data_IF_020698204642
#
_entry.id   IF_020698204642
#
_cell.length_a   1.000
_cell.length_b   1.000
_cell.length_c   1.000
_cell.angle_alpha   90.00
_cell.angle_beta   90.00
_cell.angle_gamma   90.00
#
_symmetry.space_group_name_H-M   'P 1'
#
loop_
_entity.id
_entity.type
_entity.pdbx_description
1 polymer ?
#
# COMPACT_ATOMS: atom_id res chain seq x y z
N UNK A 1 -1.38 80.90 4.91
CA UNK A 1 -2.15 79.99 5.29
C UNK A 1 -2.49 79.73 4.48
N UNK A 2 -2.02 78.65 3.27
CA UNK A 2 -3.41 78.04 2.29
C UNK A 2 -3.50 76.40 2.94
N UNK A 3 -5.20 76.29 2.91
CA UNK A 3 -5.50 75.01 2.94
C UNK A 3 -5.76 74.38 1.94
N UNK A 4 -5.09 73.04 2.17
CA UNK A 4 -4.78 72.17 1.14
C UNK A 4 -6.59 71.56 1.22
N UNK A 5 -7.35 71.73 0.14
CA UNK A 5 -8.62 70.77 0.25
C UNK A 5 -8.60 69.06 -0.15
N UNK A 6 -8.30 68.22 0.37
CA UNK A 6 -8.52 67.07 0.12
C UNK A 6 -9.74 66.83 -0.70
N UNK A 7 -9.46 66.19 -1.77
CA UNK A 7 -11.11 65.93 -2.68
C UNK A 7 -11.12 64.57 -3.07
N UNK A 8 -11.93 63.70 -1.96
CA UNK A 8 -12.28 62.64 -1.84
C UNK A 8 -13.51 62.48 -2.51
N UNK A 9 -13.64 62.62 -4.23
CA UNK A 9 -14.92 62.70 -4.70
C UNK A 9 -14.68 60.85 -5.58
N UNK A 10 -13.86 59.82 -5.14
CA UNK A 10 -14.98 58.70 -5.95
C UNK A 10 -15.25 57.82 -5.53
N UNK A 11 -16.34 57.07 -5.07
CA UNK A 11 -16.45 55.87 -4.16
C UNK A 11 -15.80 54.52 -4.90
N UNK A 12 -15.77 54.81 -6.38
CA UNK A 12 -15.72 53.30 -7.05
C UNK A 12 -13.89 53.52 -7.29
N UNK A 13 -13.09 54.16 -6.79
CA UNK A 13 -11.75 54.41 -6.24
C UNK A 13 -11.84 53.48 -5.13
N UNK A 14 -12.32 54.12 -4.19
CA UNK A 14 -12.12 53.33 -2.38
C UNK A 14 -12.28 52.10 -2.58
N UNK A 15 -13.75 51.12 -3.05
CA UNK A 15 -14.39 49.84 -3.40
C UNK A 15 -12.80 49.33 -4.21
N UNK A 16 -12.54 49.85 -4.72
CA UNK A 16 -11.45 48.92 -5.97
C UNK A 16 -10.32 48.95 -5.07
N UNK A 17 -10.13 50.06 -4.07
CA UNK A 17 -8.73 49.85 -3.19
C UNK A 17 -8.84 48.66 -1.67
N UNK A 18 -10.01 48.80 -1.46
CA UNK A 18 -10.75 47.86 -0.20
C UNK A 18 -10.32 46.61 -0.88
N UNK A 19 -10.87 46.11 -2.32
CA UNK A 19 -10.84 45.22 -2.64
C UNK A 19 -9.45 44.38 -3.00
N UNK A 20 -8.81 45.27 -3.54
CA UNK A 20 -7.09 45.00 -3.45
C UNK A 20 -6.63 44.40 -2.97
N UNK A 21 -7.07 45.18 -1.25
CA UNK A 21 -6.31 45.11 0.07
C UNK A 21 -7.12 43.68 0.25
N UNK A 22 -8.30 43.30 0.35
CA UNK A 22 -8.99 42.22 0.73
C UNK A 22 -8.44 41.01 0.10
N UNK A 23 -8.01 41.46 -1.40
CA UNK A 23 -7.18 39.82 -1.65
C UNK A 23 -5.73 40.01 -1.43
N UNK A 24 -5.08 40.72 -1.05
CA UNK A 24 -3.89 40.54 -0.48
C UNK A 24 -3.58 40.20 1.08
N UNK A 25 -5.16 40.30 2.00
CA UNK A 25 -5.00 39.97 2.97
C UNK A 25 -5.53 37.74 2.83
N UNK A 26 -5.73 37.52 2.00
CA UNK A 26 -6.30 36.02 2.08
C UNK A 26 -5.07 35.51 1.11
N UNK A 27 -3.59 35.97 0.91
CA UNK A 27 -2.71 35.09 0.63
C UNK A 27 -2.19 34.39 2.53
N UNK A 28 -2.72 33.02 2.12
CA UNK A 28 -1.89 32.33 3.52
C UNK A 28 -0.58 32.38 3.67
N UNK A 29 -0.30 32.34 4.64
CA UNK A 29 1.27 33.04 5.24
C UNK A 29 2.09 32.00 4.21
N UNK A 30 3.39 31.98 3.80
CA UNK A 30 4.46 31.37 2.64
C UNK A 30 4.61 30.28 3.98
N UNK A 31 4.49 28.71 4.12
CA UNK A 31 4.43 27.79 4.62
C UNK A 31 6.16 27.41 4.75
N UNK A 32 6.73 27.77 5.73
CA UNK A 32 7.83 27.60 6.37
C UNK A 32 8.55 26.19 5.94
N UNK A 33 8.75 25.80 5.02
CA UNK A 33 9.03 24.46 4.50
C UNK A 33 10.08 23.38 5.22
N UNK A 34 10.91 24.54 5.95
CA UNK A 34 12.32 24.13 6.69
C UNK A 34 11.80 23.54 8.26
N UNK A 35 10.46 23.38 8.18
CA UNK A 35 9.79 23.24 9.89
C UNK A 35 9.02 21.89 9.38
N UNK A 36 8.87 21.40 8.09
CA UNK A 36 8.00 20.53 7.54
C UNK A 36 8.77 18.75 7.36
N UNK A 37 10.35 19.06 7.14
CA UNK A 37 11.17 18.31 6.72
C UNK A 37 12.50 18.62 7.50
N UNK A 38 12.84 17.52 8.03
CA UNK A 38 14.52 17.64 8.47
C UNK A 38 15.26 18.07 7.08
N UNK A 39 16.77 18.52 6.80
CA UNK A 39 17.62 18.18 6.36
C UNK A 39 18.41 16.88 6.55
N UNK A 40 19.14 15.86 5.87
CA UNK A 40 20.01 14.72 6.15
C UNK A 40 21.23 15.27 7.08
N UNK A 41 21.64 15.87 7.50
CA UNK A 41 22.14 16.54 8.88
C UNK A 41 21.57 16.54 9.53
N UNK A 42 19.57 17.12 9.72
CA UNK A 42 19.53 17.23 11.24
C UNK A 42 19.05 15.90 11.49
N UNK A 43 18.71 15.04 10.15
CA UNK A 43 18.17 13.56 10.65
C UNK A 43 19.52 12.36 11.19
N UNK A 44 20.30 12.39 10.84
CA UNK A 44 21.73 12.14 11.45
C UNK A 44 21.63 12.61 12.95
N UNK A 45 21.79 13.54 13.50
CA UNK A 45 21.68 14.40 14.52
C UNK A 45 20.55 13.39 15.27
N UNK A 46 19.61 13.25 15.02
CA UNK A 46 18.11 12.37 15.31
C UNK A 46 18.55 11.28 15.89
N UNK A 47 18.98 10.27 14.83
CA UNK A 47 19.72 9.09 14.68
C UNK A 47 20.58 8.86 15.79
N UNK A 48 21.66 9.68 16.00
CA UNK A 48 22.79 9.72 16.80
C UNK A 48 22.23 9.62 18.48
N UNK A 49 21.37 9.88 18.37
CA UNK A 49 20.52 9.62 20.11
C UNK A 49 20.05 8.47 20.10
N UNK A 50 20.14 7.25 19.54
CA UNK A 50 19.01 6.36 19.42
C UNK A 50 20.18 5.55 18.37
N UNK A 51 19.36 4.15 18.31
CA UNK A 51 19.50 3.29 17.43
C UNK A 51 18.90 2.95 16.18
N UNK A 52 19.49 2.87 14.98
CA UNK A 52 18.57 2.91 13.66
C UNK A 52 19.30 1.71 12.80
N UNK A 53 18.00 0.82 12.82
CA UNK A 53 17.75 -0.76 12.57
C UNK A 53 17.08 -0.44 10.97
N UNK A 54 18.09 -1.31 10.02
CA UNK A 54 17.43 -1.24 8.66
C UNK A 54 16.25 -2.05 8.99
N UNK A 55 15.29 -2.20 8.04
CA UNK A 55 14.20 -2.71 8.01
C UNK A 55 13.86 -4.29 8.13
N UNK A 56 14.71 -4.91 7.89
CA UNK A 56 15.47 -6.42 7.50
C UNK A 56 15.65 -6.52 9.39
N UNK A 57 16.56 -5.92 9.82
CA UNK A 57 17.38 -6.05 11.03
C UNK A 57 15.87 -5.87 12.20
N UNK A 58 15.25 -4.43 11.97
CA UNK A 58 14.07 -4.44 12.43
C UNK A 58 13.07 -5.78 12.98
N UNK A 59 12.72 -6.30 11.35
CA UNK A 59 11.93 -7.47 11.36
C UNK A 59 12.47 -8.55 12.00
N UNK A 60 14.08 -8.65 12.12
CA UNK A 60 14.86 -10.10 12.71
C UNK A 60 14.95 -9.80 13.91
N UNK A 61 14.98 -8.38 14.59
CA UNK A 61 14.66 -8.18 15.57
C UNK A 61 13.97 -8.40 16.57
N UNK A 62 12.57 -7.91 16.12
CA UNK A 62 11.46 -8.07 16.66
C UNK A 62 10.01 -8.82 16.82
N UNK A 63 10.06 -9.39 15.41
CA UNK A 63 8.92 -10.40 14.97
C UNK A 63 9.72 -11.97 15.01
N UNK A 64 8.98 -12.49 16.43
CA UNK A 64 9.10 -13.57 16.19
C UNK A 64 8.28 -14.60 15.41
N UNK A 65 8.42 -16.34 16.00
CA UNK A 65 7.77 -16.85 14.75
C UNK A 65 6.64 -17.12 15.29
N UNK A 66 6.22 -16.90 16.51
CA UNK A 66 5.44 -16.93 17.02
C UNK A 66 4.24 -15.68 17.85
N UNK A 67 4.57 -14.70 17.91
CA UNK A 67 4.21 -13.44 18.76
C UNK A 67 4.69 -13.43 20.19
N UNK A 68 4.84 -12.15 20.60
CA UNK A 68 4.86 -12.05 22.09
C UNK A 68 3.48 -11.36 23.03
N UNK A 69 2.74 -12.58 23.57
CA UNK A 69 1.00 -12.16 23.65
C UNK A 69 1.45 -11.32 24.90
N UNK A 70 0.42 -10.02 24.95
CA UNK A 70 0.62 -9.51 25.73
C UNK A 70 -0.88 -9.87 27.27
N UNK A 71 -1.09 -11.10 26.63
CA UNK A 71 -1.64 -12.00 27.90
C UNK A 71 -1.76 -13.44 27.37
N UNK A 72 -1.19 -14.15 28.51
CA UNK A 72 -0.83 -15.86 28.41
C UNK A 72 -2.32 -16.08 27.97
N UNK A 73 -3.44 -15.99 27.49
CA UNK A 73 -4.10 -17.13 27.64
C UNK A 73 -4.84 -17.38 26.47
N UNK A 74 -4.98 -16.41 25.31
CA UNK A 74 -5.60 -16.02 24.31
C UNK A 74 -4.74 -15.93 22.99
N UNK A 75 -4.64 -16.82 22.39
CA UNK A 75 -4.01 -16.84 20.28
C UNK A 75 -4.99 -16.45 19.69
N UNK A 76 -4.67 -14.80 18.98
CA UNK A 76 -5.61 -14.72 17.84
C UNK A 76 -5.52 -15.32 17.00
N UNK A 77 -6.08 -16.05 16.31
CA UNK A 77 -5.81 -16.99 15.16
C UNK A 77 -4.53 -17.54 15.20
N UNK A 78 -4.25 -18.82 15.74
CA UNK A 78 -3.59 -19.52 15.31
C UNK A 78 -4.10 -20.72 14.82
N UNK A 79 -4.31 -20.21 13.42
CA UNK A 79 -4.17 -21.90 12.87
C UNK A 79 -3.09 -22.55 12.64
N UNK A 80 -3.11 -24.06 13.13
CA UNK A 80 -1.43 -24.79 13.30
C UNK A 80 -1.91 -24.96 11.46
N UNK A 81 -0.65 -24.87 10.75
CA UNK A 81 -0.51 -25.19 9.65
C UNK A 81 0.24 -26.59 9.34
N UNK A 82 0.09 -27.28 8.97
CA UNK A 82 0.73 -28.57 8.46
C UNK A 82 1.59 -29.18 9.80
N UNK A 83 2.22 -28.23 9.89
CA UNK A 83 3.70 -28.86 11.03
C UNK A 83 3.78 -27.75 12.30
N UNK A 84 2.89 -27.34 12.23
CA UNK A 84 2.47 -26.66 13.42
C UNK A 84 3.09 -25.01 14.10
N UNK A 85 3.60 -24.79 12.91
CA UNK A 85 4.77 -23.54 12.72
C UNK A 85 4.64 -22.20 12.39
N UNK A 86 3.23 -22.10 11.50
CA UNK A 86 3.09 -20.62 10.83
C UNK A 86 1.68 -20.29 11.46
N UNK A 87 2.07 -18.85 12.34
CA UNK A 87 1.15 -18.06 12.52
C UNK A 87 0.55 -17.04 11.25
N UNK A 88 -0.42 -16.96 11.47
CA UNK A 88 -1.34 -16.01 9.92
C UNK A 88 -1.58 -15.13 10.98
N UNK A 89 -1.60 -14.81 12.13
CA UNK A 89 -1.68 -13.54 12.91
C UNK A 89 -0.94 -13.68 14.46
N UNK A 90 -0.12 -12.87 14.27
CA UNK A 90 0.58 -13.01 15.72
C UNK A 90 1.08 -11.18 15.86
N UNK A 91 1.65 -10.81 17.17
CA UNK A 91 2.07 -9.50 17.27
C UNK A 91 3.02 -9.88 18.61
N UNK A 92 4.22 -9.21 18.31
CA UNK A 92 5.17 -9.00 19.70
C UNK A 92 5.39 -6.87 19.83
N UNK A 93 5.34 -6.55 20.96
CA UNK A 93 5.19 -5.36 20.94
C UNK A 93 6.79 -4.86 20.98
N UNK A 94 7.36 -3.84 20.79
CA UNK A 94 8.56 -3.24 20.61
C UNK A 94 8.62 -2.37 22.12
N UNK A 95 9.40 -3.09 23.11
CA UNK A 95 9.96 -2.94 24.27
C UNK A 95 10.02 -1.07 24.33
N UNK A 96 9.83 -0.08 25.40
CA UNK A 96 9.81 1.00 25.28
C UNK A 96 10.93 1.51 26.09
N UNK A 97 11.95 2.13 24.98
CA UNK A 97 13.35 2.05 25.37
C UNK A 97 13.85 3.91 26.03
N UNK A 98 14.48 3.67 26.46
CA UNK A 98 15.60 5.08 27.17
C UNK A 98 16.10 5.42 26.12
N UNK A 99 16.77 4.56 25.18
CA UNK A 99 17.71 4.74 23.92
C UNK A 99 16.39 4.89 22.96
N UNK A 100 16.24 5.90 22.26
CA UNK A 100 15.20 5.49 21.19
C UNK A 100 15.59 4.49 19.95
N UNK A 101 14.52 4.04 19.35
CA UNK A 101 14.73 3.03 17.92
C UNK A 101 14.40 3.43 17.03
N UNK A 102 14.87 3.38 15.83
CA UNK A 102 14.32 4.61 14.59
C UNK A 102 14.77 3.07 13.66
N UNK A 103 13.58 3.68 12.92
CA UNK A 103 13.85 2.64 11.17
C UNK A 103 13.43 3.92 10.30
N UNK A 104 14.10 4.13 8.92
CA UNK A 104 14.59 4.57 7.89
C UNK A 104 13.91 4.10 6.76
N UNK A 105 13.02 4.74 5.65
CA UNK A 105 12.53 4.33 4.55
C UNK A 105 11.77 5.06 3.67
N UNK A 106 11.59 4.97 2.39
CA UNK A 106 10.98 5.68 1.40
C UNK A 106 9.94 5.15 1.41
N UNK A 107 9.07 5.99 1.00
CA UNK A 107 7.43 5.41 0.88
C UNK A 107 7.37 5.16 -0.22
N UNK A 108 6.60 4.10 -0.74
CA UNK A 108 6.27 3.66 -2.14
C UNK A 108 4.88 3.49 -2.22
N UNK A 109 3.82 3.91 -1.49
CA UNK A 109 2.80 3.77 -1.74
C UNK A 109 1.99 4.92 -1.61
N UNK A 110 0.92 5.31 -2.49
CA UNK A 110 0.02 6.39 -1.70
C UNK A 110 -1.40 5.53 -1.78
N UNK A 111 -2.69 6.63 -1.62
CA UNK A 111 -3.76 6.16 -0.88
C UNK A 111 -4.88 6.62 -2.27
N UNK A 112 -4.41 7.41 -2.93
CA UNK A 112 -5.35 8.40 -4.17
C UNK A 112 -5.77 7.75 -5.03
N UNK A 113 -5.61 6.48 -5.17
CA UNK A 113 -6.19 5.92 -6.32
C UNK A 113 -7.13 4.72 -5.45
N UNK A 114 -7.34 4.18 -3.90
CA UNK A 114 -7.91 3.67 -3.36
C UNK A 114 -7.89 2.54 -3.80
N UNK A 115 -6.81 1.77 -4.15
CA UNK A 115 -6.17 0.64 -3.65
C UNK A 115 -5.51 0.14 -2.81
N UNK A 116 -5.29 1.11 -2.10
CA UNK A 116 -4.51 1.10 -0.75
C UNK A 116 -5.36 1.42 0.18
N UNK A 117 -5.48 0.38 1.54
CA UNK A 117 -6.40 1.08 2.50
C UNK A 117 -5.73 1.42 3.72
N UNK A 118 -5.73 2.43 4.43
CA UNK A 118 -5.34 2.05 6.05
C UNK A 118 -3.95 1.67 5.85
N UNK A 119 -3.12 1.69 4.70
CA UNK A 119 -1.75 0.97 4.85
C UNK A 119 -0.76 1.82 4.37
N UNK A 120 0.40 1.94 4.37
CA UNK A 120 1.54 2.46 3.26
C UNK A 120 2.79 1.34 3.37
N UNK A 121 3.48 1.70 2.34
CA UNK A 121 4.52 0.90 2.24
C UNK A 121 5.75 1.33 2.34
N UNK A 122 7.26 1.42 2.90
CA UNK A 122 8.04 1.80 2.93
C UNK A 122 9.25 0.88 2.24
N UNK A 123 10.18 1.28 1.31
CA UNK A 123 11.53 0.60 1.09
C UNK A 123 12.72 1.45 1.58
N UNK A 124 13.65 0.40 1.54
CA UNK A 124 15.08 0.78 2.20
C UNK A 124 16.14 0.10 1.52
N UNK A 125 17.07 0.81 0.80
CA UNK A 125 18.06 0.24 -0.46
C UNK A 125 19.28 -0.66 0.95
N UNK A 126 19.84 -1.84 1.07
CA UNK A 126 21.24 -1.70 1.78
C UNK A 126 21.78 -2.90 1.29
N UNK A 127 23.45 -1.94 0.96
CA UNK A 127 23.99 -3.13 0.05
C UNK A 127 23.38 -3.72 -1.27
N UNK A 128 22.32 -2.81 -1.94
CA UNK A 128 22.11 -3.15 -3.41
C UNK A 128 20.60 -3.84 -3.45
N UNK A 129 20.32 -4.14 -2.18
CA UNK A 129 18.98 -4.84 -1.54
C UNK A 129 18.20 -4.01 -1.05
N UNK A 130 16.48 -4.02 -1.94
CA UNK A 130 15.36 -3.64 -1.77
C UNK A 130 14.97 -4.54 -0.18
N UNK A 131 15.06 -4.01 0.55
CA UNK A 131 14.38 -4.20 2.03
C UNK A 131 13.21 -3.38 2.11
N UNK A 132 11.60 -3.96 2.73
CA UNK A 132 10.62 -3.06 2.66
C UNK A 132 9.74 -3.65 3.98
N UNK A 133 8.76 -2.84 4.48
CA UNK A 133 7.89 -3.44 5.22
C UNK A 133 6.28 -2.39 5.34
N UNK A 134 5.76 -3.09 5.37
CA UNK A 134 3.95 -2.43 5.61
C UNK A 134 3.91 -1.82 6.92
N UNK A 135 3.13 -0.46 6.70
CA UNK A 135 2.89 0.03 7.95
C UNK A 135 1.03 0.33 8.18
N UNK A 136 0.71 0.18 8.75
CA UNK A 136 -0.70 -0.43 9.68
C UNK A 136 -1.12 1.13 9.90
N UNK A 137 -1.90 1.89 9.47
CA UNK A 137 -1.94 3.48 9.96
C UNK A 137 -3.57 3.85 9.60
N UNK A 138 -3.89 4.35 10.85
CA UNK A 138 -5.57 4.26 11.25
C UNK A 138 -5.91 5.84 10.38
N UNK A 139 -5.47 6.26 9.62
CA UNK A 139 -5.92 7.50 8.63
C UNK A 139 -6.70 7.06 7.42
N UNK A 140 -7.43 8.11 7.51
CA UNK A 140 -8.38 8.64 5.51
C UNK A 140 -7.65 8.58 4.27
N UNK A 141 -6.49 9.63 4.73
CA UNK A 141 -5.62 9.56 3.84
C UNK A 141 -4.18 9.87 4.01
N UNK A 142 -3.49 9.08 3.94
CA UNK A 142 -2.05 8.76 4.33
C UNK A 142 -1.11 9.36 3.19
N UNK A 143 -1.57 9.33 1.98
CA UNK A 143 -0.50 10.03 1.17
C UNK A 143 -0.72 11.81 0.87
N UNK A 144 -1.78 11.82 1.52
CA UNK A 144 -1.63 13.56 1.46
C UNK A 144 -1.18 14.24 2.56
N UNK A 145 -0.19 13.37 3.87
CA UNK A 145 0.91 13.42 4.81
C UNK A 145 2.43 12.80 4.33
N UNK A 146 2.31 12.01 3.88
CA UNK A 146 3.78 11.37 3.13
C UNK A 146 3.80 10.85 1.96
N UNK A 147 4.01 11.24 1.30
CA UNK A 147 3.52 11.80 -0.29
C UNK A 147 4.34 10.07 -0.75
N UNK A 148 4.60 10.07 -2.28
CA UNK A 148 4.88 8.85 -2.71
C UNK A 148 6.49 9.15 -2.97
N UNK A 149 7.41 8.49 -2.56
CA UNK A 149 9.22 9.38 -2.89
C UNK A 149 9.16 9.58 -1.57
N UNK A 150 8.57 10.22 -0.58
CA UNK A 150 8.90 10.69 1.12
C UNK A 150 9.57 10.11 1.34
N UNK A 151 11.21 10.59 1.87
CA UNK A 151 11.75 9.73 2.76
C UNK A 151 11.58 9.54 4.43
N UNK A 152 10.95 8.95 5.31
CA UNK A 152 10.87 8.90 6.26
C UNK A 152 11.58 8.50 7.83
N UNK A 153 11.55 9.21 8.61
CA UNK A 153 12.20 8.27 9.92
C UNK A 153 11.37 8.35 11.08
N UNK A 154 11.10 6.47 11.58
CA UNK A 154 10.23 6.26 12.51
C UNK A 154 10.69 6.23 14.15
N UNK A 155 10.46 6.64 14.81
CA UNK A 155 10.72 6.10 16.34
C UNK A 155 9.61 5.25 16.35
N UNK A 156 10.33 3.84 16.62
CA UNK A 156 9.26 2.28 17.13
C UNK A 156 9.49 1.64 18.11
N UNK A 157 9.78 2.08 19.13
CA UNK A 157 10.31 1.50 20.36
C UNK A 157 8.53 2.03 21.25
N UNK A 158 7.90 1.52 21.47
CA UNK A 158 6.58 0.96 21.85
C UNK A 158 5.45 1.05 20.96
N UNK A 159 5.84 0.89 19.77
CA UNK A 159 4.78 0.15 18.62
C UNK A 159 4.74 -1.46 18.96
N UNK A 160 4.57 -1.78 17.69
CA UNK A 160 4.39 -2.98 17.81
C UNK A 160 4.58 -3.92 16.05
N UNK A 161 5.75 -4.91 16.17
CA UNK A 161 5.13 -5.05 14.72
C UNK A 161 4.17 -6.79 15.24
N UNK A 162 3.55 -7.18 13.59
CA UNK A 162 3.30 -8.17 13.48
C UNK A 162 2.90 -8.75 12.19
N UNK A 163 2.27 -9.93 12.28
CA UNK A 163 1.47 -10.71 11.16
C UNK A 163 0.06 -10.90 11.00
N UNK A 164 -0.38 -9.79 10.11
CA UNK A 164 -1.76 -10.20 9.25
C UNK A 164 -1.71 -10.46 8.44
N UNK A 165 -3.05 -11.81 8.05
CA UNK A 165 -3.02 -12.63 7.39
C UNK A 165 -1.55 -13.40 6.55
N UNK A 166 -0.29 -13.46 7.38
CA UNK A 166 1.06 -13.76 7.49
C UNK A 166 1.91 -12.72 6.44
N UNK A 167 1.01 -11.49 6.47
CA UNK A 167 1.84 -9.97 6.14
C UNK A 167 2.59 -9.22 7.35
N UNK A 168 3.72 -9.13 7.28
CA UNK A 168 4.37 -8.24 8.30
C UNK A 168 4.39 -7.23 8.14
N UNK A 169 4.37 -6.29 9.38
CA UNK A 169 3.87 -5.03 9.17
C UNK A 169 3.84 -4.21 11.03
N UNK A 170 4.07 -2.96 10.89
CA UNK A 170 4.30 -1.97 11.91
C UNK A 170 2.92 -1.83 12.10
N UNK A 171 3.01 -1.69 13.43
CA UNK A 171 1.14 -1.78 13.80
C UNK A 171 0.82 -1.38 15.16
N UNK A 172 -0.08 -1.47 16.12
CA UNK A 172 -0.10 -1.48 17.60
C UNK A 172 -0.85 -2.62 17.76
N UNK A 173 -1.11 -3.16 18.92
CA UNK A 173 -1.96 -4.50 19.67
C UNK A 173 -3.47 -3.76 19.59
N UNK A 174 -4.12 -4.62 19.10
CA UNK A 174 -5.93 -4.24 18.75
C UNK A 174 -6.28 -5.66 19.89
N UNK A 175 -6.85 -5.69 20.59
CA UNK A 175 -7.62 -6.61 21.05
C UNK A 175 -9.35 -6.56 20.36
N UNK A 176 -9.31 -7.72 19.77
CA UNK A 176 -10.80 -8.35 18.87
C UNK A 176 -11.15 -9.34 20.08
N UNK A 177 -12.87 -8.57 20.46
CA UNK A 177 -13.15 -10.07 21.25
C UNK A 177 -14.91 -10.12 20.61
N UNK A 178 -14.40 -10.26 19.07
CA UNK A 178 -15.76 -10.66 17.99
C UNK A 178 -16.52 -11.97 18.49
N UNK A 179 -17.30 -11.78 19.56
CA UNK A 179 -18.16 -12.15 20.14
C UNK A 179 -19.19 -13.73 18.91
N UNK A 180 -19.40 -12.44 17.95
CA UNK A 180 -20.74 -12.85 16.91
C UNK A 180 -20.31 -13.96 16.23
N UNK A 181 -18.44 -14.50 15.80
CA UNK A 181 -18.03 -15.35 14.90
C UNK A 181 -18.28 -16.90 15.53
N UNK A 182 -19.44 -17.24 14.84
CA UNK A 182 -20.48 -18.44 15.15
C UNK A 182 -19.19 -19.27 14.61
N UNK A 183 -17.91 -19.57 14.74
CA UNK A 183 -17.67 -20.66 13.87
C UNK A 183 -16.38 -21.28 15.13
N UNK A 184 -15.90 -22.53 15.45
CA UNK A 184 -15.54 -23.08 16.40
C UNK A 184 -13.78 -22.00 16.32
N UNK A 185 -13.20 -21.39 15.55
CA UNK A 185 -12.58 -20.37 14.98
C UNK A 185 -12.61 -19.36 16.00
N UNK A 186 -12.32 -18.93 17.14
CA UNK A 186 -12.73 -17.99 17.61
C UNK A 186 -11.33 -17.07 17.43
N UNK A 187 -11.97 -16.21 16.96
CA UNK A 187 -11.22 -14.46 16.77
C UNK A 187 -10.67 -13.62 17.93
N UNK A 188 -11.20 -14.51 18.84
CA UNK A 188 -10.65 -13.09 20.17
C UNK A 188 -9.40 -13.24 20.86
N UNK A 189 -8.74 -12.27 20.64
CA UNK A 189 -7.43 -11.83 21.34
C UNK A 189 -6.50 -11.29 20.71
N UNK A 190 -5.71 -10.77 20.84
CA UNK A 190 -5.14 -9.93 20.54
C UNK A 190 -4.18 -9.91 18.77
N UNK A 191 -4.08 -9.14 18.29
CA UNK A 191 -3.82 -9.01 16.69
C UNK A 191 -3.12 -7.82 16.44
N UNK A 192 -2.36 -7.68 15.23
CA UNK A 192 -1.88 -6.42 14.62
C UNK A 192 -3.47 -5.41 14.71
N UNK A 193 -3.64 -4.09 14.86
CA UNK A 193 -4.02 -3.17 14.97
C UNK A 193 -3.38 -1.94 13.58
N UNK A 194 -4.33 -0.91 14.08
CA UNK A 194 -4.07 0.21 13.24
C UNK A 194 -3.12 1.54 14.01
N UNK A 195 -2.06 1.61 13.40
CA UNK A 195 -1.69 2.74 14.46
C UNK A 195 -2.48 4.28 14.02
N UNK A 196 -3.02 5.04 15.50
CA UNK A 196 -3.81 6.23 15.26
C UNK A 196 -3.23 7.16 14.98
N UNK A 197 -3.61 7.81 13.47
CA UNK A 197 -2.47 9.02 12.82
C UNK A 197 -2.11 9.76 13.58
N UNK A 198 -2.17 10.54 14.78
CA UNK A 198 -1.62 11.22 16.01
C UNK A 198 -0.29 10.35 16.76
N UNK A 199 -0.63 9.42 16.96
CA UNK A 199 0.66 8.24 17.23
C UNK A 199 1.89 8.23 15.77
N UNK A 200 1.24 8.01 14.68
CA UNK A 200 1.96 7.83 13.82
C UNK A 200 3.00 9.11 13.53
N UNK A 201 2.26 10.21 13.33
CA UNK A 201 2.59 11.66 13.13
C UNK A 201 3.58 12.02 14.58
N UNK A 202 3.18 11.44 15.59
CA UNK A 202 4.31 12.05 16.58
C UNK A 202 5.19 11.51 16.73
N UNK A 203 5.53 10.42 16.05
CA UNK A 203 6.80 9.41 16.00
C UNK A 203 7.54 9.73 14.65
N UNK A 204 6.80 10.10 13.78
CA UNK A 204 7.60 9.99 12.10
C UNK A 204 8.25 11.27 11.78
N UNK A 205 9.07 11.50 11.21
CA UNK A 205 9.65 12.71 10.66
C UNK A 205 10.05 12.56 8.90
N UNK A 206 9.25 13.14 8.48
CA UNK A 206 10.04 13.35 7.00
C UNK A 206 11.38 14.10 6.78
N UNK A 207 12.21 13.11 5.81
CA UNK A 207 13.36 13.81 5.76
C UNK A 207 13.68 14.07 3.88
N UNK A 208 13.77 15.23 4.20
CA UNK A 208 13.52 16.16 2.31
C UNK A 208 12.29 16.18 1.89
N UNK A 209 12.42 16.95 0.51
CA UNK A 209 10.94 16.33 -0.23
C UNK A 209 10.92 15.35 -0.66
N UNK A 210 9.78 14.71 -1.15
CA UNK A 210 9.48 13.91 -2.06
C UNK A 210 9.95 13.35 -3.15
N UNK A 211 10.51 12.50 -3.74
CA UNK A 211 11.23 12.23 -4.78
C UNK A 211 10.98 10.67 -4.87
N UNK A 212 10.24 10.98 -6.55
CA UNK A 212 9.81 9.65 -6.74
C UNK A 212 10.87 9.23 -7.49
N UNK A 213 11.76 9.81 -7.97
CA UNK A 213 12.89 8.74 -9.04
C UNK A 213 14.15 8.28 -8.02
N UNK A 214 13.91 8.66 -6.79
CA UNK A 214 14.89 7.74 -6.00
C UNK A 214 14.51 5.76 -5.17
N UNK A 215 12.70 5.80 -6.17
CA UNK A 215 12.20 4.39 -5.67
C UNK A 215 12.92 3.53 -6.85
N UNK A 216 13.66 2.87 -6.03
CA UNK A 216 14.10 1.04 -6.82
C UNK A 216 12.94 0.26 -7.17
N UNK A 217 12.95 -0.31 -7.89
CA UNK A 217 12.51 -1.59 -7.96
C UNK A 217 12.84 -2.94 -8.54
N UNK A 218 12.53 -3.51 -7.76
CA UNK A 218 13.24 -5.32 -8.02
C UNK A 218 12.86 -5.28 -9.83
N UNK A 219 12.90 -6.37 -10.22
CA UNK A 219 12.88 -6.43 -11.41
C UNK A 219 13.00 -7.97 -11.99
N UNK A 220 11.70 -8.49 -12.47
CA UNK A 220 11.54 -10.03 -12.55
C UNK A 220 10.91 -9.85 -14.21
N UNK A 221 11.60 -11.52 -14.52
CA UNK A 221 10.33 -11.92 -15.87
C UNK A 221 9.83 -12.83 -14.67
N UNK A 222 8.76 -12.93 -15.48
CA UNK A 222 7.19 -13.57 -14.44
C UNK A 222 7.87 -15.40 -14.02
N UNK A 223 8.70 -16.06 -14.46
CA UNK A 223 9.29 -17.05 -14.39
C UNK A 223 10.72 -17.43 -13.05
N UNK A 224 11.07 -16.10 -12.85
CA UNK A 224 12.03 -15.69 -12.06
C UNK A 224 11.53 -14.90 -10.88
N UNK A 225 10.04 -14.62 -10.85
CA UNK A 225 9.68 -14.27 -9.90
C UNK A 225 8.70 -15.45 -9.03
N UNK A 226 7.72 -15.95 -10.12
CA UNK A 226 7.14 -16.98 -9.23
C UNK A 226 8.09 -18.07 -8.83
N UNK A 227 10.16 -18.37 -9.16
CA UNK A 227 10.16 -19.21 -8.38
C UNK A 227 10.54 -18.65 -7.12
N UNK A 228 11.04 -17.79 -6.51
CA UNK A 228 11.33 -16.71 -5.42
C UNK A 228 10.28 -16.88 -4.54
N UNK A 229 8.88 -16.54 -4.92
CA UNK A 229 7.62 -16.38 -4.14
C UNK A 229 7.63 -17.85 -3.67
N UNK A 230 7.86 -19.00 -4.49
CA UNK A 230 7.94 -20.41 -3.54
C UNK A 230 8.65 -20.27 -2.16
N UNK A 231 9.60 -19.69 -2.35
CA UNK A 231 10.16 -19.40 -1.15
C UNK A 231 9.40 -19.64 0.41
N UNK A 232 8.38 -18.69 0.21
CA UNK A 232 6.98 -18.73 1.49
C UNK A 232 8.03 -17.28 2.25
N UNK A 233 8.98 -16.81 2.39
CA UNK A 233 9.58 -15.78 3.15
C UNK A 233 8.89 -14.48 2.72
N UNK A 234 7.53 -14.48 3.60
CA UNK A 234 7.46 -13.36 3.47
C UNK A 234 7.59 -11.75 4.54
N UNK A 235 8.74 -12.41 5.35
CA UNK A 235 9.52 -11.14 6.47
C UNK A 235 10.31 -11.10 5.02
N UNK A 236 10.86 -11.63 4.14
CA UNK A 236 11.97 -10.76 3.40
C UNK A 236 10.96 -10.17 2.21
N UNK A 237 10.15 -10.85 1.86
CA UNK A 237 9.63 -10.49 0.17
C UNK A 237 8.38 -9.48 0.21
N UNK A 238 7.52 -9.47 1.51
CA UNK A 238 6.33 -8.94 1.69
C UNK A 238 6.51 -7.20 1.52
N UNK A 239 5.81 -6.44 0.79
CA UNK A 239 5.20 -4.93 0.86
C UNK A 239 7.09 -4.53 -0.09
N UNK A 240 7.79 -5.38 -0.96
CA UNK A 240 8.45 -4.64 -1.56
C UNK A 240 8.00 -4.32 -3.52
N UNK A 241 8.24 -3.05 -3.76
CA UNK A 241 8.07 -2.66 -4.93
C UNK A 241 8.78 -3.33 -6.19
N UNK A 242 7.55 -4.01 -6.83
CA UNK A 242 8.60 -4.83 -7.96
C UNK A 242 7.72 -4.36 -9.25
N UNK A 243 8.75 -4.87 -10.54
CA UNK A 243 8.47 -4.38 -11.88
C UNK A 243 8.69 -5.91 -12.52
N UNK A 244 7.41 -6.20 -12.61
CA UNK A 244 7.51 -8.04 -13.60
C UNK A 244 7.73 -7.58 -15.29
N UNK A 245 8.10 -7.67 -16.17
CA UNK A 245 8.59 -7.38 -17.65
C UNK A 245 7.62 -8.49 -18.14
N UNK A 246 7.62 -7.88 -19.41
CA UNK A 246 7.03 -8.72 -20.59
C UNK A 246 5.81 -9.33 -20.51
N UNK A 247 4.86 -9.05 -19.65
CA UNK A 247 2.92 -9.58 -19.23
C UNK A 247 2.38 -8.74 -20.09
N UNK A 248 1.31 -9.87 -20.00
CA UNK A 248 -0.20 -8.97 -20.47
C UNK A 248 -1.16 -9.66 -19.73
N UNK A 249 -2.06 -9.03 -19.53
CA UNK A 249 -3.88 -9.66 -19.05
C UNK A 249 -4.25 -10.49 -20.25
N UNK A 250 -4.82 -11.69 -19.00
CA UNK A 250 -5.03 -12.88 -20.04
C UNK A 250 -6.78 -13.04 -19.54
N UNK A 251 -7.18 -12.05 -19.25
CA UNK A 251 -8.83 -12.09 -18.97
C UNK A 251 -9.34 -12.94 -17.80
N UNK A 252 -8.48 -13.69 -17.31
CA UNK A 252 -8.74 -14.71 -16.24
C UNK A 252 -8.44 -14.20 -14.84
N UNK A 253 -9.52 -15.41 -13.97
CA UNK A 253 -8.81 -15.16 -12.64
C UNK A 253 -8.78 -16.53 -11.73
N UNK A 254 -8.54 -16.65 -10.72
CA UNK A 254 -8.32 -18.00 -9.99
C UNK A 254 -9.64 -17.84 -9.00
N UNK A 255 -10.35 -19.13 -9.11
CA UNK A 255 -11.67 -19.10 -8.16
C UNK A 255 -10.93 -19.69 -6.85
N UNK A 256 -11.59 -19.48 -5.69
CA UNK A 256 -11.44 -19.72 -4.50
C UNK A 256 -10.98 -21.45 -4.14
N UNK A 257 -11.15 -22.57 -5.24
CA UNK A 257 -10.70 -23.88 -5.15
C UNK A 257 -9.07 -23.83 -5.93
N UNK A 258 -8.53 -22.70 -6.30
CA UNK A 258 -7.48 -22.41 -7.28
C UNK A 258 -7.69 -22.78 -8.41
N UNK A 259 -8.79 -23.07 -9.47
CA UNK A 259 -9.11 -23.24 -10.64
C UNK A 259 -9.53 -22.05 -11.74
N UNK A 260 -8.43 -21.45 -12.74
CA UNK A 260 -8.50 -20.76 -13.33
C UNK A 260 -9.85 -20.51 -14.40
N UNK A 261 -10.41 -19.76 -14.31
CA UNK A 261 -11.33 -19.45 -15.21
C UNK A 261 -11.46 -17.66 -15.94
N UNK A 262 -12.27 -17.66 -16.56
CA UNK A 262 -12.52 -16.21 -17.80
C UNK A 262 -13.43 -15.66 -17.09
N UNK A 263 -13.04 -14.34 -16.81
CA UNK A 263 -13.62 -12.81 -16.61
C UNK A 263 -14.77 -13.05 -17.91
N UNK A 264 -16.37 -12.71 -17.32
CA UNK A 264 -17.30 -12.76 -18.04
C UNK A 264 -17.47 -11.28 -18.83
N UNK A 265 -17.93 -10.80 -19.74
CA UNK A 265 -18.46 -9.77 -19.89
C UNK A 265 -19.84 -8.94 -18.97
N UNK A 266 -20.12 -9.66 -17.99
CA UNK A 266 -21.33 -9.21 -17.26
C UNK A 266 -21.30 -7.99 -16.74
N UNK A 267 -22.65 -7.39 -16.10
CA UNK A 267 -22.29 -6.19 -15.14
C UNK A 267 -21.12 -6.25 -13.95
N UNK A 268 -20.52 -5.29 -14.21
CA UNK A 268 -19.58 -5.63 -12.88
C UNK A 268 -20.11 -5.27 -11.41
N UNK A 269 -21.48 -4.96 -11.16
CA UNK A 269 -22.28 -4.35 -10.07
C UNK A 269 -23.34 -6.22 -9.24
N UNK A 270 -23.77 -6.83 -10.62
CA UNK A 270 -23.95 -8.54 -10.71
C UNK A 270 -23.51 -9.13 -10.91
N UNK A 271 -22.34 -9.09 -11.25
CA UNK A 271 -21.41 -10.62 -11.81
C UNK A 271 -19.50 -10.46 -11.13
N UNK A 272 -19.47 -10.87 -10.06
CA UNK A 272 -18.06 -11.07 -9.79
C UNK A 272 -16.85 -11.21 -10.47
N UNK A 273 -17.30 -11.69 -11.98
CA UNK A 273 -16.55 -12.27 -13.07
C UNK A 273 -16.39 -11.21 -13.95
N UNK A 274 -17.01 -10.15 -13.92
CA UNK A 274 -16.89 -9.15 -14.79
C UNK A 274 -15.60 -9.04 -15.86
N UNK A 275 -15.10 -8.76 -16.42
CA UNK A 275 -13.87 -8.30 -17.12
C UNK A 275 -13.30 -7.03 -16.85
N UNK A 276 -13.76 -5.83 -15.90
CA UNK A 276 -13.15 -5.08 -15.43
C UNK A 276 -11.81 -5.82 -13.94
N UNK A 277 -11.08 -4.58 -13.13
CA UNK A 277 -10.23 -4.91 -12.11
C UNK A 277 -10.59 -5.28 -11.00
N UNK A 278 -11.83 -4.39 -10.07
CA UNK A 278 -12.40 -5.15 -9.34
C UNK A 278 -14.04 -5.42 -9.80
N UNK A 279 -15.01 -6.15 -9.99
CA UNK A 279 -16.28 -5.56 -9.53
C UNK A 279 -16.73 -5.92 -8.02
N UNK A 280 -17.35 -4.94 -7.46
CA UNK A 280 -18.39 -4.60 -6.30
C UNK A 280 -19.69 -5.55 -6.51
N UNK A 281 -19.73 -6.42 -6.81
CA UNK A 281 -20.72 -7.30 -6.39
C UNK A 281 -21.18 -7.71 -4.91
N UNK A 282 -19.86 -7.63 -4.09
CA UNK A 282 -20.08 -8.37 -2.75
C UNK A 282 -20.52 -6.98 -1.60
N UNK A 283 -19.84 -5.45 -2.68
CA UNK A 283 -19.68 -4.80 -1.48
C UNK A 283 -19.38 -5.02 -0.11
N UNK A 284 -18.30 -5.83 0.06
CA UNK A 284 -16.92 -6.21 1.48
C UNK A 284 -15.62 -5.76 1.16
N UNK A 285 -15.65 -5.49 0.53
CA UNK A 285 -13.76 -4.91 0.39
C UNK A 285 -12.71 -5.46 -0.05
N UNK A 286 -13.51 -6.70 -0.16
CA UNK A 286 -12.43 -8.09 -0.88
C UNK A 286 -11.42 -7.63 -2.11
N UNK A 287 -10.30 -7.82 -2.14
CA UNK A 287 -9.58 -7.84 -3.25
C UNK A 287 -9.81 -8.62 -4.59
N UNK A 288 -9.97 -7.94 -5.39
CA UNK A 288 -10.25 -9.34 -6.53
C UNK A 288 -8.70 -9.39 -7.36
N UNK A 289 -8.48 -10.54 -7.67
CA UNK A 289 -7.14 -11.38 -8.44
C UNK A 289 -7.54 -11.11 -9.85
N UNK A 290 -6.71 -10.55 -10.68
CA UNK A 290 -6.71 -10.80 -12.14
C UNK A 290 -5.55 -10.98 -12.66
N UNK A 291 -5.24 -12.30 -13.47
CA UNK A 291 -4.29 -13.19 -13.56
C UNK A 291 -3.80 -12.66 -15.03
N UNK A 292 -1.98 -12.05 -14.97
CA UNK A 292 -0.91 -11.27 -15.99
C UNK A 292 -0.27 -12.96 -16.62
N UNK A 293 0.06 -12.87 -17.79
CA UNK A 293 0.89 -13.92 -18.10
C UNK A 293 1.78 -13.57 -18.96
N UNK A 294 3.31 -14.21 -19.07
CA UNK A 294 4.29 -14.09 -20.14
C UNK A 294 4.16 -14.86 -21.40
N UNK A 295 4.90 -14.79 -22.48
CA UNK A 295 4.84 -15.17 -23.42
C UNK A 295 4.95 -16.74 -23.47
N UNK A 296 5.66 -17.63 -22.40
CA UNK A 296 5.96 -18.63 -22.18
C UNK A 296 4.22 -19.61 -21.23
N UNK A 297 3.34 -18.54 -20.96
CA UNK A 297 2.04 -18.89 -20.26
C UNK A 297 2.89 -18.80 -18.53
N UNK A 298 3.73 -18.27 -18.47
CA UNK A 298 3.78 -18.38 -16.81
C UNK A 298 2.95 -17.20 -15.99
N UNK A 299 1.90 -17.62 -14.96
CA UNK A 299 1.21 -16.47 -13.94
C UNK A 299 1.62 -16.25 -13.13
N UNK A 300 0.88 -14.93 -12.82
CA UNK A 300 0.93 -14.47 -11.54
C UNK A 300 -0.08 -13.45 -11.43
N UNK A 301 -0.71 -12.84 -10.12
CA UNK A 301 -1.69 -12.53 -10.28
C UNK A 301 -2.00 -10.66 -9.63
N UNK A 302 -2.52 -9.62 -10.09
CA UNK A 302 -2.65 -8.82 -10.31
C UNK A 302 -3.87 -8.40 -9.12
N UNK A 303 -3.52 -8.22 -7.72
CA UNK A 303 -4.69 -7.45 -6.90
C UNK A 303 -5.10 -6.51 -7.24
N UNK A 304 -6.68 -6.10 -7.14
CA UNK A 304 -7.45 -4.62 -7.08
C UNK A 304 -8.40 -4.77 -5.82
N UNK A 305 -8.56 -3.70 -5.26
CA UNK A 305 -9.45 -3.26 -4.23
C UNK A 305 -10.76 -3.27 -5.28
N UNK A 306 -12.14 -3.37 -4.59
CA UNK A 306 -13.48 -2.79 -4.91
C UNK A 306 -13.82 -1.56 -4.88
N UNK A 307 -13.00 -0.74 -4.04
CA UNK A 307 -12.76 0.75 -3.35
C UNK A 307 -12.17 1.17 -4.63
N UNK A 308 -11.12 0.77 -5.55
CA UNK A 308 -10.03 1.39 -5.98
C UNK A 308 -10.83 2.49 -7.12
N UNK A 309 -10.48 3.67 -7.38
CA UNK A 309 -11.43 4.62 -9.20
C UNK A 309 -11.38 3.88 -9.59
N UNK A 310 -10.17 3.00 -9.98
CA UNK A 310 -10.29 2.17 -11.53
C UNK A 310 -10.78 0.93 -11.28
N UNK A 311 -11.61 0.51 -10.12
CA UNK A 311 -12.34 -0.67 -10.11
C UNK A 311 -12.78 -1.72 -11.34
N UNK A 312 -14.13 -0.35 -11.81
CA UNK A 312 -14.70 -0.79 -13.23
C UNK A 312 -13.90 -0.18 -14.59
N UNK A 313 -12.73 -0.24 -14.45
CA UNK A 313 -12.05 0.25 -15.80
C UNK A 313 -11.82 -1.31 -16.44
N UNK A 314 -12.03 -1.68 -17.42
CA UNK A 314 -12.07 -2.78 -18.26
C UNK A 314 -10.32 -3.05 -18.26
N UNK A 315 -10.27 -4.20 -18.34
CA UNK A 315 -8.52 -4.69 -17.76
C UNK A 315 -8.15 -4.74 -19.35
N UNK A 316 -6.66 -4.49 -19.49
CA UNK A 316 -6.31 -4.33 -21.02
C UNK A 316 -6.61 -5.55 -21.80
N UNK A 317 -6.99 -4.98 -23.19
CA UNK A 317 -7.51 -6.13 -24.12
C UNK A 317 -9.12 -6.36 -23.73
N UNK A 318 -9.82 -5.90 -22.99
CA UNK A 318 -10.96 -6.36 -22.92
C UNK A 318 -12.21 -4.95 -22.77
N UNK A 319 -13.63 -5.22 -23.13
CA UNK A 319 -14.03 -4.21 -23.79
C UNK A 319 -15.88 -4.55 -23.31
N UNK A 320 -16.87 -3.88 -23.48
CA UNK A 320 -18.41 -4.06 -23.26
C UNK A 320 -18.59 -5.72 -24.02
N UNK A 321 -17.97 -5.86 -25.10
CA UNK A 321 -17.91 -7.52 -26.14
C UNK A 321 -17.25 -8.43 -25.22
N UNK A 322 -15.99 -8.08 -24.70
CA UNK A 322 -15.45 -9.56 -23.85
C UNK A 322 -13.96 -9.40 -23.66
N UNK A 323 -13.32 -10.56 -23.62
CA UNK A 323 -12.10 -10.12 -23.20
C UNK A 323 -11.24 -10.98 -24.24
N UNK A 324 -11.47 -10.96 -25.46
CA UNK A 324 -11.23 -11.39 -26.99
C UNK A 324 -9.65 -11.01 -27.05
N UNK A 325 -9.31 -9.81 -27.07
CA UNK A 325 -8.21 -9.10 -27.36
C UNK A 325 -7.09 -9.01 -26.03
N UNK A 326 -7.36 -9.64 -25.29
CA UNK A 326 -6.69 -9.53 -23.37
C UNK A 326 -4.88 -9.46 -23.82
N UNK A 327 -4.68 -10.13 -24.89
CA UNK A 327 -3.25 -10.47 -25.08
C UNK A 327 -3.02 -9.42 -25.69
N UNK A 328 -3.65 -8.63 -26.68
CA UNK A 328 -3.02 -7.69 -27.15
C UNK A 328 -1.81 -6.51 -26.85
N UNK A 329 -1.90 -6.52 -25.70
CA UNK A 329 -1.15 -4.92 -24.83
C UNK A 329 -0.07 -5.85 -24.06
N UNK A 330 1.05 -5.82 -24.49
CA UNK A 330 2.34 -6.45 -23.71
C UNK A 330 3.42 -5.32 -23.12
N UNK A 331 3.87 -5.39 -21.76
CA UNK A 331 4.82 -4.79 -21.25
C UNK A 331 5.19 -4.78 -19.57
N UNK A 332 5.33 -3.44 -19.33
CA UNK A 332 5.22 -4.07 -17.89
C UNK A 332 4.53 -3.61 -16.73
N UNK A 333 4.29 -4.26 -15.66
CA UNK A 333 3.66 -4.23 -14.64
C UNK A 333 4.27 -3.89 -13.45
N UNK A 334 3.96 -2.55 -12.74
CA UNK A 334 5.00 -2.10 -11.10
C UNK A 334 3.61 -2.55 -10.31
N UNK A 335 4.01 -2.57 -9.07
CA UNK A 335 3.10 -2.69 -7.68
C UNK A 335 3.98 -3.21 -6.65
N UNK A 336 3.38 -3.43 -5.27
CA UNK A 336 3.07 -3.53 -4.46
C UNK A 336 3.23 -5.67 -4.16
N UNK A 337 4.19 -6.06 -4.39
CA UNK A 337 4.46 -7.52 -3.58
C UNK A 337 3.77 -7.47 -2.35
N UNK A 338 2.56 -8.46 -2.25
CA UNK A 338 2.26 -8.88 -0.89
C UNK A 338 1.96 -10.50 -1.00
N UNK A 339 1.33 -11.28 0.13
CA UNK A 339 0.89 -12.06 0.28
C UNK A 339 0.20 -11.87 1.64
N UNK A 340 -1.23 -12.61 1.09
CA UNK A 340 -2.27 -12.57 1.48
C UNK A 340 -2.95 -13.80 2.04
N UNK A 341 -3.05 -14.88 3.24
CA UNK A 341 -3.62 -15.73 3.44
C UNK A 341 -3.99 -16.02 4.37
N UNK A 342 -5.80 -15.50 4.89
CA UNK A 342 -5.88 -15.84 6.04
C UNK A 342 -6.66 -17.03 6.36
N UNK A 343 -6.81 -18.17 5.72
CA UNK A 343 -7.29 -19.26 5.47
C UNK A 343 -6.70 -20.36 5.84
N UNK A 344 -5.52 -20.92 6.66
CA UNK A 344 -4.68 -21.93 7.11
C UNK A 344 -4.72 -22.81 5.54
N UNK A 345 -4.51 -22.46 4.25
CA UNK A 345 -4.31 -23.79 3.55
C UNK A 345 -3.00 -23.84 4.00
N UNK A 346 -2.53 -25.37 3.96
CA UNK A 346 -1.27 -25.97 4.45
C UNK A 346 -0.61 -25.71 3.23
N UNK A 347 -1.09 -25.13 1.87
CA UNK A 347 -0.24 -25.32 0.69
C UNK A 347 -0.13 -23.69 0.24
N UNK A 348 0.56 -23.22 0.13
CA UNK A 348 0.44 -21.67 -0.82
C UNK A 348 -0.31 -21.80 -1.87
N UNK A 349 -1.55 -20.98 -2.27
CA UNK A 349 -2.15 -21.23 -3.26
C UNK A 349 -1.15 -19.93 -4.33
N UNK A 350 -2.00 -20.18 -5.54
CA UNK A 350 -0.82 -19.33 -6.64
C UNK A 350 -1.46 -18.09 -6.46
N UNK A 351 -2.58 -17.70 -6.20
CA UNK A 351 -3.19 -16.51 -4.87
C UNK A 351 -2.58 -15.59 -4.05
N UNK A 352 -2.15 -16.52 -3.16
CA UNK A 352 -1.76 -16.06 -1.85
C UNK A 352 -0.57 -14.64 -2.16
N UNK A 353 0.31 -15.11 -3.14
CA UNK A 353 1.23 -13.86 -3.96
C UNK A 353 0.21 -13.12 -5.08
N UNK A 354 0.32 -11.59 -4.62
CA UNK A 354 -0.13 -10.92 -5.54
C UNK A 354 0.36 -9.47 -5.99
N UNK A 355 0.73 -9.14 -6.77
CA UNK A 355 0.93 -7.44 -7.10
C UNK A 355 -0.41 -6.88 -6.58
N UNK A 356 -0.37 -5.75 -5.98
CA UNK A 356 -1.02 -4.26 -5.73
C UNK A 356 -0.42 -3.00 -6.84
N UNK A 357 -1.30 -2.76 -7.38
CA UNK A 357 -0.97 -1.92 -8.36
C UNK A 357 -1.60 -0.55 -7.21
N UNK A 358 -0.53 0.39 -7.58
CA UNK A 358 -0.79 1.81 -6.99
C UNK A 358 -2.18 2.80 -7.95
N UNK A 359 -1.79 2.48 -8.41
CA UNK A 359 -2.99 3.19 -9.85
C UNK A 359 -2.49 2.74 -11.15
N UNK A 360 -3.54 2.99 -12.26
CA UNK A 360 -3.24 2.50 -13.61
C UNK A 360 -2.13 2.87 -14.38
N UNK A 361 -1.47 4.16 -13.74
CA UNK A 361 0.10 4.62 -14.45
C UNK A 361 0.53 3.00 -13.68
N UNK A 362 1.05 2.36 -13.25
CA UNK A 362 1.87 0.92 -13.34
C UNK A 362 1.96 -0.11 -13.97
N UNK A 363 0.79 0.47 -14.52
CA UNK A 363 0.81 -0.52 -16.15
C UNK A 363 1.30 0.01 -17.82
N UNK A 364 2.32 -0.22 -17.57
CA UNK A 364 2.73 0.04 -18.80
C UNK A 364 2.92 -0.52 -20.24
N UNK A 365 1.65 -1.27 -20.65
CA UNK A 365 1.12 -1.87 -21.59
C UNK A 365 0.97 -0.92 -22.81
N UNK A 366 1.46 -1.88 -24.26
CA UNK A 366 1.24 -1.06 -25.30
C UNK A 366 1.22 -2.22 -26.40
N UNK A 367 0.47 -2.02 -27.32
CA UNK A 367 -0.31 -2.78 -28.81
C UNK A 367 1.21 -3.21 -29.34
N UNK A 368 1.29 -3.68 -30.26
CA UNK A 368 2.08 -3.89 -31.25
C UNK A 368 2.64 -2.11 -32.24
N UNK A 369 2.00 -1.44 -32.44
CA UNK A 369 2.28 -0.01 -32.91
C UNK A 369 2.78 0.71 -32.09
N UNK A 370 3.02 0.62 -30.61
CA UNK A 370 3.36 1.42 -29.69
C UNK A 370 2.46 2.18 -28.99
N UNK A 371 1.07 2.21 -29.31
CA UNK A 371 0.16 2.71 -28.23
C UNK A 371 -0.34 2.02 -27.26
N UNK A 372 -0.03 2.78 -25.85
CA UNK A 372 -0.41 2.71 -24.47
C UNK A 372 -2.09 1.63 -24.59
N UNK A 373 -2.67 1.41 -23.90
CA UNK A 373 -3.47 0.38 -23.80
C UNK A 373 -4.44 1.47 -23.62
N UNK A 374 -5.72 1.67 -24.37
CA UNK A 374 -6.71 2.58 -23.69
C UNK A 374 -7.46 1.98 -22.30
N UNK A 375 -7.42 3.53 -21.58
CA UNK A 375 -8.39 3.28 -20.34
C UNK A 375 -10.11 3.69 -20.17
N UNK A 376 -10.64 2.24 -20.38
CA UNK A 376 -11.69 2.65 -20.90
C UNK A 376 -12.63 2.44 -19.66
N UNK A 377 -13.41 2.74 -18.61
CA UNK A 377 -14.49 2.93 -18.12
C UNK A 377 -15.70 2.17 -18.29
N UNK A 378 -16.18 1.33 -17.29
CA UNK A 378 -17.37 0.77 -18.02
C UNK A 378 -18.88 1.79 -17.44
N UNK A 379 -19.10 2.23 -18.22
CA UNK A 379 -20.44 2.94 -17.74
C UNK A 379 -21.64 2.04 -17.81
N UNK A 380 -22.60 2.74 -17.29
CA UNK A 380 -24.08 2.12 -16.82
C UNK A 380 -24.93 2.49 -18.15
#
# INVERSE_FOLDING_TARGET
MKTMKFIIHNPKFMIATILVAMCAACTPPAVDESKLFLTNEQAEEVIAQGTLLTLQQFKDSFMSEKGNYLSDTTLYRTRATKDGKNYLFSIDTIPVSATPIYIRGRVTTDDYAGNFYKAMCIQQIVDGEQQALRLSIDAGSVGGLYQLGQEILIRVDGLAIGRYANQPQLCLPSYNNNIYANNAEQKIGWAPGRIPIAIFRARTQCIGKPDVSQLVYDEYEIKEFTSVLNLQETRKWDAKLVRIKNVHYTGEYFESNGTVSKCSTGNPEDDTNANVFAPTTNNIGYPQGRIIADASGNKTVISSSEYAKFAYFYLPGADKNGIANCPKYVGDVVGILGYYNDNARYDPAADDWAISIRSLDDLQLFDADGNLWPRIEYTK
#
